data_IF_624521991602
#
_entry.id   IF_624521991602
#
_cell.length_a   1.000
_cell.length_b   1.000
_cell.length_c   1.000
_cell.angle_alpha   90.00
_cell.angle_beta   90.00
_cell.angle_gamma   90.00
#
_symmetry.space_group_name_H-M   'P 1'
#
loop_
_entity.id
_entity.type
_entity.pdbx_description
1 polymer ?
#
# COMPACT_ATOMS: atom_id res chain seq x y z
N UNK A 1 -37.40 13.55 3.57
CA UNK A 1 -36.72 14.05 2.77
C UNK A 1 -35.23 12.97 1.87
N UNK A 2 -35.58 12.87 0.96
CA UNK A 2 -34.32 11.12 0.78
C UNK A 2 -33.35 11.82 -0.10
N UNK A 3 -32.22 12.47 1.01
CA UNK A 3 -30.91 12.73 0.22
C UNK A 3 -30.28 11.36 -0.42
N UNK A 4 -30.73 11.91 -2.12
CA UNK A 4 -29.82 11.38 -3.20
C UNK A 4 -28.94 10.82 -2.66
N UNK A 5 -27.89 9.76 -2.36
CA UNK A 5 -26.97 8.79 -2.65
C UNK A 5 -26.54 9.72 -3.66
N UNK A 6 -24.97 10.09 -3.03
CA UNK A 6 -24.15 10.33 -3.94
C UNK A 6 -23.56 9.44 -5.05
N UNK A 7 -23.11 9.47 -5.98
CA UNK A 7 -22.97 8.21 -7.26
C UNK A 7 -21.32 7.98 -6.41
N UNK A 8 -20.93 8.53 -5.61
CA UNK A 8 -19.20 8.14 -5.04
C UNK A 8 -19.66 7.66 -3.94
N UNK A 9 -20.68 7.44 -3.23
CA UNK A 9 -21.33 6.67 -2.02
C UNK A 9 -21.55 5.38 -2.42
N UNK A 10 -21.80 5.28 -3.89
CA UNK A 10 -22.31 3.77 -4.23
C UNK A 10 -20.88 3.43 -5.08
N UNK A 11 -19.95 3.41 -4.73
CA UNK A 11 -18.38 3.01 -6.02
C UNK A 11 -18.61 1.48 -5.20
N UNK A 12 -18.76 0.06 -5.58
CA UNK A 12 -18.31 -0.78 -4.74
C UNK A 12 -17.80 -1.78 -5.87
N UNK A 13 -17.57 -2.94 -5.33
CA UNK A 13 -16.89 -4.41 -6.32
C UNK A 13 -18.00 -4.55 -7.29
N UNK A 14 -19.56 -4.40 -6.59
CA UNK A 14 -20.89 -4.98 -7.61
C UNK A 14 -21.03 -3.78 -8.63
N UNK A 15 -20.63 -2.45 -8.30
CA UNK A 15 -21.01 -1.45 -9.63
C UNK A 15 -19.86 -1.71 -10.93
N UNK A 16 -18.66 -2.68 -10.28
CA UNK A 16 -17.28 -2.77 -11.73
C UNK A 16 -17.66 -4.04 -11.98
N UNK A 17 -18.08 -5.06 -11.58
CA UNK A 17 -19.13 -6.30 -11.93
C UNK A 17 -19.65 -5.80 -12.68
N UNK A 18 -20.77 -5.53 -12.14
CA UNK A 18 -21.71 -4.97 -13.75
C UNK A 18 -21.23 -4.18 -14.72
N UNK A 19 -20.70 -3.34 -14.47
CA UNK A 19 -19.75 -2.77 -15.49
C UNK A 19 -19.26 -3.56 -16.69
N UNK A 20 -18.70 -4.75 -15.80
CA UNK A 20 -17.66 -5.82 -16.52
C UNK A 20 -19.17 -6.53 -17.68
N UNK A 21 -19.92 -6.91 -17.11
CA UNK A 21 -20.92 -7.58 -17.39
C UNK A 21 -21.39 -7.01 -18.44
N UNK A 22 -21.58 -5.81 -19.06
CA UNK A 22 -21.86 -4.87 -20.33
C UNK A 22 -20.97 -4.30 -21.00
N UNK A 23 -19.44 -4.90 -20.98
CA UNK A 23 -18.69 -5.20 -21.73
C UNK A 23 -18.58 -6.59 -22.71
N UNK A 24 -18.65 -6.28 -23.86
CA UNK A 24 -18.41 -7.65 -25.02
C UNK A 24 -17.64 -8.54 -24.19
N UNK A 25 -18.36 -9.98 -24.19
CA UNK A 25 -17.49 -11.44 -24.14
C UNK A 25 -16.35 -11.53 -24.79
N UNK A 26 -15.28 -10.63 -25.46
CA UNK A 26 -14.58 -11.39 -25.85
C UNK A 26 -13.46 -9.95 -24.75
N UNK A 27 -14.25 -8.96 -24.58
CA UNK A 27 -13.41 -7.82 -23.79
C UNK A 27 -12.63 -8.58 -22.51
N UNK A 28 -11.71 -8.57 -22.06
CA UNK A 28 -10.82 -8.19 -20.84
C UNK A 28 -11.88 -7.50 -19.63
N UNK A 29 -11.90 -8.43 -18.55
CA UNK A 29 -12.27 -8.29 -17.21
C UNK A 29 -11.36 -7.18 -16.67
N UNK A 30 -11.95 -5.97 -16.26
CA UNK A 30 -11.38 -4.60 -15.37
C UNK A 30 -11.13 -5.08 -14.23
N UNK A 31 -10.46 -4.65 -13.85
CA UNK A 31 -10.23 -5.21 -12.14
C UNK A 31 -9.51 -3.57 -11.88
N UNK A 32 -10.61 -3.05 -11.39
CA UNK A 32 -9.99 -1.78 -10.12
C UNK A 32 -9.46 -1.58 -9.26
N UNK A 33 -7.84 -1.18 -9.24
CA UNK A 33 -6.89 -0.90 -7.94
C UNK A 33 -7.12 0.44 -7.57
N UNK A 34 -7.81 0.44 -6.06
CA UNK A 34 -7.40 2.11 -5.24
C UNK A 34 -5.92 1.82 -4.91
N UNK A 35 -5.29 3.18 -4.77
CA UNK A 35 -4.06 3.15 -4.32
C UNK A 35 -4.28 4.74 -3.14
N UNK A 36 -2.91 4.95 -2.45
CA UNK A 36 -3.76 6.25 -1.49
C UNK A 36 -2.93 6.88 -1.90
N UNK A 37 -1.83 7.16 -3.05
CA UNK A 37 -1.13 8.02 -3.65
C UNK A 37 -0.66 8.31 -4.83
N UNK A 38 -0.59 9.27 -5.46
CA UNK A 38 0.18 9.18 -7.03
C UNK A 38 1.47 8.45 -6.89
N UNK A 39 2.72 8.28 -6.19
CA UNK A 39 3.96 7.57 -5.89
C UNK A 39 3.49 6.12 -5.95
N UNK A 40 2.28 5.67 -5.54
CA UNK A 40 2.24 4.35 -5.40
C UNK A 40 1.43 3.63 -6.57
N UNK A 41 1.10 4.85 -7.30
CA UNK A 41 -0.13 4.21 -8.62
C UNK A 41 1.52 3.47 -9.79
N UNK A 42 2.70 3.87 -9.76
CA UNK A 42 3.29 3.39 -10.48
C UNK A 42 3.68 1.99 -10.36
N UNK A 43 4.24 1.64 -8.75
CA UNK A 43 4.42 0.43 -8.10
C UNK A 43 3.96 -0.34 -8.05
N UNK A 44 2.30 -0.20 -7.87
CA UNK A 44 0.94 -0.91 -7.75
C UNK A 44 0.63 -1.48 -9.47
N UNK A 45 0.97 -0.61 -10.52
CA UNK A 45 0.86 -0.63 -11.51
C UNK A 45 2.01 -1.77 -12.26
N UNK A 46 3.04 -1.73 -11.96
CA UNK A 46 4.14 -2.68 -12.23
C UNK A 46 3.89 -4.07 -11.15
N UNK A 47 3.66 -3.89 -10.10
CA UNK A 47 3.20 -5.07 -9.52
C UNK A 47 2.22 -6.35 -10.21
N UNK A 48 1.15 -5.31 -10.32
CA UNK A 48 -0.13 -5.37 -10.94
C UNK A 48 -0.10 -5.82 -12.47
N UNK A 49 0.59 -5.46 -12.74
CA UNK A 49 1.11 -5.98 -14.24
C UNK A 49 1.58 -7.29 -14.62
N UNK A 50 2.69 -8.08 -13.72
CA UNK A 50 2.34 -9.61 -13.93
C UNK A 50 1.82 -10.41 -13.79
N UNK A 51 0.53 -10.03 -13.17
CA UNK A 51 -0.56 -10.54 -12.88
C UNK A 51 -1.93 -10.84 -14.39
N UNK A 52 -1.42 -9.99 -15.23
CA UNK A 52 -2.38 -9.42 -16.22
C UNK A 52 -2.39 -10.94 -17.28
N UNK A 53 -3.40 -10.79 -17.99
CA UNK A 53 -3.58 -11.94 -18.84
C UNK A 53 -4.58 -11.83 -19.71
N UNK A 54 -4.95 -12.90 -20.57
CA UNK A 54 -6.19 -12.43 -22.26
C UNK A 54 -7.95 -12.09 -20.93
N UNK A 55 -7.63 -12.86 -19.99
CA UNK A 55 -8.99 -12.51 -18.97
C UNK A 55 -9.12 -11.70 -18.70
N UNK A 56 -7.87 -11.15 -18.17
CA UNK A 56 -8.33 -9.57 -17.20
C UNK A 56 -7.19 -8.72 -17.12
N UNK A 57 -7.39 -7.51 -16.68
CA UNK A 57 -6.73 -6.00 -16.75
C UNK A 57 -6.49 -5.12 -15.75
N UNK A 58 -5.73 -4.70 -14.70
CA UNK A 58 -5.59 -3.33 -13.65
C UNK A 58 -5.51 -2.50 -14.42
N UNK A 59 -6.84 -1.60 -14.11
CA UNK A 59 -6.59 -0.05 -13.97
C UNK A 59 -6.79 0.45 -12.37
N UNK A 60 -5.36 0.97 -12.13
CA UNK A 60 -5.09 1.82 -11.05
C UNK A 60 -4.80 2.86 -11.29
N UNK A 61 -5.96 3.66 -9.61
CA UNK A 61 -6.48 4.34 -9.65
C UNK A 61 -6.60 4.89 -7.89
N UNK A 62 -6.35 6.18 -7.99
CA UNK A 62 -7.11 7.06 -6.63
C UNK A 62 -8.38 7.42 -6.32
N UNK A 63 -9.02 7.34 -5.57
CA UNK A 63 -9.69 7.73 -5.17
C UNK A 63 -9.97 8.99 -4.95
N UNK A 64 -11.36 9.47 -5.22
CA UNK A 64 -11.88 10.87 -5.78
C UNK A 64 -11.51 12.04 -4.58
N UNK A 65 -11.09 12.77 -5.36
CA UNK A 65 -10.71 14.20 -4.68
C UNK A 65 -11.74 14.59 -3.37
N UNK A 66 -12.65 14.36 -3.50
CA UNK A 66 -13.76 14.66 -2.42
C UNK A 66 -13.73 13.76 -1.14
N UNK A 67 -12.89 12.68 -1.19
CA UNK A 67 -12.84 11.65 -0.14
C UNK A 67 -10.93 11.95 0.87
N UNK A 68 -10.48 12.97 -0.13
CA UNK A 68 -8.94 13.02 0.25
C UNK A 68 -8.72 13.93 1.41
N UNK A 69 -9.56 14.46 2.13
CA UNK A 69 -9.37 15.39 3.01
C UNK A 69 -9.06 14.65 4.47
N UNK A 70 -8.83 13.73 4.79
CA UNK A 70 -8.86 13.05 6.21
C UNK A 70 -7.94 12.06 6.29
N UNK A 71 -6.69 12.29 5.52
CA UNK A 71 -5.68 11.13 5.75
C UNK A 71 -5.97 9.97 4.34
N UNK A 72 -4.65 9.99 3.76
CA UNK A 72 -5.10 8.96 2.54
C UNK A 72 -5.78 7.24 2.89
N UNK A 73 -4.89 6.72 3.50
CA UNK A 73 -5.11 5.51 3.93
C UNK A 73 -6.56 5.76 4.83
N UNK A 74 -6.82 5.78 5.41
CA UNK A 74 -7.82 6.04 6.57
C UNK A 74 -9.26 6.35 5.65
N UNK A 75 -9.30 6.97 4.54
CA UNK A 75 -9.93 6.47 3.42
C UNK A 75 -10.17 5.44 2.63
N UNK A 76 -8.89 5.30 2.10
CA UNK A 76 -8.82 3.86 1.45
C UNK A 76 -9.70 2.80 2.60
N UNK A 77 -8.96 2.80 3.53
CA UNK A 77 -9.50 1.63 4.65
C UNK A 77 -10.99 1.25 4.67
N UNK A 78 -11.75 2.86 4.85
CA UNK A 78 -12.94 2.98 5.66
C UNK A 78 -14.04 2.79 4.68
N UNK A 79 -13.26 3.05 3.15
CA UNK A 79 -14.67 3.14 2.23
C UNK A 79 -14.55 2.04 1.47
N UNK A 80 -13.08 2.16 0.67
CA UNK A 80 -12.80 1.18 -0.05
C UNK A 80 -12.52 -0.33 0.34
N UNK A 81 -11.87 -0.51 1.32
CA UNK A 81 -11.50 -1.89 1.92
C UNK A 81 -12.83 -2.34 1.97
N UNK A 82 -13.85 -1.83 2.84
CA UNK A 82 -15.48 -2.27 3.23
C UNK A 82 -15.85 -2.47 1.82
N UNK A 83 -15.48 -2.28 0.25
CA UNK A 83 -16.14 -2.55 -0.72
C UNK A 83 -15.56 -2.82 -1.56
N UNK A 84 -14.38 -3.74 -0.95
CA UNK A 84 -13.58 -4.61 -2.10
C UNK A 84 -14.42 -5.94 -2.64
N UNK A 85 -13.54 -6.13 -3.52
CA UNK A 85 -14.07 -7.52 -4.05
C UNK A 85 -13.43 -8.19 -5.47
N UNK A 86 -13.38 -8.90 -5.96
CA UNK A 86 -12.96 -9.60 -7.05
C UNK A 86 -12.99 -8.23 -8.46
N UNK A 87 -13.99 -7.26 -8.55
CA UNK A 87 -13.73 -6.42 -9.47
C UNK A 87 -12.83 -4.78 -9.17
N UNK A 88 -12.97 -4.79 -8.01
CA UNK A 88 -12.40 -3.59 -7.13
C UNK A 88 -11.50 -4.38 -5.90
N UNK A 89 -10.08 -3.95 -5.83
CA UNK A 89 -9.16 -4.25 -5.15
C UNK A 89 -8.45 -2.87 -4.10
N UNK A 90 -8.38 -3.20 -2.80
CA UNK A 90 -7.40 -1.63 -2.60
C UNK A 90 -5.83 -2.21 -2.19
N UNK A 91 -4.99 -1.52 -2.54
CA UNK A 91 -3.20 -1.37 -2.19
C UNK A 91 -2.93 -0.34 -1.70
N UNK A 92 -2.37 -1.05 -0.57
CA UNK A 92 -1.74 0.07 0.10
C UNK A 92 -0.53 -0.27 1.20
N UNK A 93 0.13 0.39 1.51
CA UNK A 93 1.09 0.65 3.03
C UNK A 93 0.86 -0.28 3.88
N UNK A 94 1.68 -1.23 4.22
CA UNK A 94 1.02 -1.66 5.56
C UNK A 94 1.83 -1.09 6.86
N UNK A 95 2.33 -0.14 6.85
CA UNK A 95 2.95 0.35 8.09
C UNK A 95 3.73 -0.75 9.26
N UNK A 96 3.13 -0.19 10.30
CA UNK A 96 3.03 -0.87 10.80
C UNK A 96 1.30 -2.03 11.11
N UNK A 97 0.61 -2.03 10.66
CA UNK A 97 -0.81 -2.78 10.50
C UNK A 97 -0.54 -4.13 10.68
N UNK A 98 0.35 -4.71 9.41
CA UNK A 98 0.80 -6.31 9.38
C UNK A 98 1.36 -6.79 11.07
N UNK A 99 2.23 -5.87 11.44
CA UNK A 99 3.11 -6.01 12.66
C UNK A 99 2.36 -6.20 14.00
N UNK A 100 0.96 -5.45 13.82
CA UNK A 100 0.17 -5.21 14.71
C UNK A 100 -0.47 -6.98 14.79
N UNK A 101 -1.22 -7.40 13.91
CA UNK A 101 -1.67 -8.97 14.12
C UNK A 101 -2.82 -8.86 14.47
N UNK A 102 -3.87 -7.81 13.71
CA UNK A 102 -4.94 -7.76 14.26
C UNK A 102 -4.87 -7.15 15.70
N UNK A 103 -4.66 -6.04 15.91
CA UNK A 103 -4.59 -5.43 17.23
C UNK A 103 -5.18 -4.18 16.84
N UNK A 104 -5.55 -3.51 15.86
CA UNK A 104 -6.40 -2.62 15.23
C UNK A 104 -6.87 -2.85 14.33
N UNK A 105 -8.01 -2.03 14.22
CA UNK A 105 -9.07 -2.31 12.93
C UNK A 105 -8.56 -1.90 11.64
N UNK A 106 -7.44 -1.44 11.64
CA UNK A 106 -6.49 -1.21 10.34
C UNK A 106 -6.42 -2.39 10.17
N UNK A 107 -5.14 -2.96 11.25
CA UNK A 107 -4.46 -4.12 11.08
C UNK A 107 -5.30 -5.33 10.69
N UNK A 108 -6.82 -5.47 11.18
CA UNK A 108 -7.11 -6.77 11.26
C UNK A 108 -8.03 -6.42 9.54
N UNK A 109 -8.28 -5.42 9.24
CA UNK A 109 -9.04 -5.41 7.50
C UNK A 109 -7.87 -5.79 6.75
N UNK A 110 -6.41 -5.81 6.85
CA UNK A 110 -5.41 -5.89 6.03
C UNK A 110 -5.35 -7.42 6.38
N UNK A 111 -5.17 -7.80 6.99
CA UNK A 111 -4.82 -9.49 7.26
C UNK A 111 -6.26 -10.66 7.14
N UNK A 112 -7.83 -9.80 7.34
CA UNK A 112 -8.88 -10.41 6.88
C UNK A 112 -9.64 -10.05 5.73
N UNK A 113 -9.30 -9.31 4.84
CA UNK A 113 -9.84 -8.81 3.53
C UNK A 113 -8.97 -9.54 2.74
N UNK A 114 -9.26 -10.71 1.88
CA UNK A 114 -8.57 -10.85 0.34
C UNK A 114 -8.54 -10.41 -0.87
N UNK A 115 -9.03 -9.14 -0.81
CA UNK A 115 -8.95 -8.18 -1.17
C UNK A 115 -8.01 -6.63 -1.36
N UNK A 116 -7.80 -7.05 -0.50
CA UNK A 116 -6.88 -5.90 0.62
C UNK A 116 -5.53 -6.37 0.24
N UNK A 117 -4.61 -5.51 -0.60
CA UNK A 117 -3.22 -6.21 -0.62
C UNK A 117 -2.53 -4.88 -0.09
N UNK A 118 -1.25 -5.26 0.55
CA UNK A 118 -0.18 -4.66 1.11
C UNK A 118 0.91 -4.38 0.85
N UNK A 119 1.70 -4.00 1.30
CA UNK A 119 3.29 -4.38 1.37
C UNK A 119 3.33 -5.05 2.37
N UNK A 120 4.15 -6.01 2.73
CA UNK A 120 4.85 -6.66 3.87
C UNK A 120 6.11 -5.80 3.91
N UNK A 121 6.67 -4.70 3.53
CA UNK A 121 7.72 -3.95 4.76
C UNK A 121 6.61 -2.81 4.81
N UNK A 122 6.99 -1.58 5.42
CA UNK A 122 6.67 -0.45 5.74
C UNK A 122 5.83 -0.04 4.61
N UNK A 123 6.73 0.48 3.67
CA UNK A 123 5.99 1.06 2.72
C UNK A 123 6.57 0.72 1.28
N UNK A 124 6.21 1.00 0.24
CA UNK A 124 6.68 1.22 -1.17
C UNK A 124 7.79 1.71 -1.10
N UNK A 125 8.36 2.46 -0.35
CA UNK A 125 9.87 3.41 -0.14
C UNK A 125 10.91 2.29 -0.40
N UNK A 126 10.80 1.50 1.20
CA UNK A 126 11.52 0.16 0.79
C UNK A 126 11.68 -0.73 0.10
N UNK A 127 10.96 -0.88 -0.84
CA UNK A 127 11.63 -1.62 -2.46
C UNK A 127 12.16 -0.14 -3.30
N UNK A 128 11.79 0.57 -3.34
CA UNK A 128 12.30 1.35 -3.96
C UNK A 128 13.66 1.94 -3.51
N UNK A 129 14.28 1.92 -2.18
CA UNK A 129 16.07 1.91 -1.61
C UNK A 129 15.98 0.54 -1.41
N UNK A 130 16.03 -0.11 -2.48
CA UNK A 130 16.68 -1.82 -2.10
C UNK A 130 18.12 -1.74 -2.41
N UNK A 131 18.48 -2.00 -1.36
CA UNK A 131 20.44 -1.41 -1.30
C UNK A 131 21.04 -2.26 -2.35
N UNK A 132 20.75 -3.57 -3.04
CA UNK A 132 21.48 -3.73 -4.03
C UNK A 132 21.34 -3.22 -5.96
N UNK A 133 20.14 -2.34 -5.52
CA UNK A 133 19.90 -1.54 -7.08
C UNK A 133 20.26 0.47 -6.17
N UNK A 134 20.92 0.20 -5.17
CA UNK A 134 20.86 1.45 -4.79
C UNK A 134 22.11 2.27 -5.87
N UNK A 135 22.66 1.38 -6.16
CA UNK A 135 24.11 1.43 -6.81
C UNK A 135 23.98 1.91 -8.34
N UNK A 136 23.13 1.41 -9.17
CA UNK A 136 22.42 1.63 -10.31
C UNK A 136 22.23 3.09 -10.58
N UNK A 137 21.27 3.23 -9.56
CA UNK A 137 20.75 4.35 -9.13
C UNK A 137 21.54 5.59 -9.25
N UNK A 138 22.94 5.60 -8.33
CA UNK A 138 23.96 6.47 -8.41
C UNK A 138 24.62 6.72 -9.47
N UNK A 139 24.96 5.40 -10.26
CA UNK A 139 25.69 5.51 -11.71
C UNK A 139 24.98 6.32 -12.56
N UNK A 140 23.70 5.58 -12.69
CA UNK A 140 22.83 7.09 -13.31
C UNK A 140 22.41 8.27 -13.47
N UNK A 141 22.67 8.85 -12.26
CA UNK A 141 22.52 9.80 -11.50
C UNK A 141 24.09 11.41 -11.63
N UNK A 142 25.16 10.27 -11.17
CA UNK A 142 26.25 10.87 -11.14
C UNK A 142 26.72 10.90 -12.68
N UNK A 143 26.83 9.52 -13.04
CA UNK A 143 27.51 9.28 -14.59
C UNK A 143 29.10 8.58 -14.32
N UNK A 144 29.10 8.21 -13.19
CA UNK A 144 30.46 7.65 -12.25
C UNK A 144 30.24 6.44 -11.87
N UNK A 145 30.76 4.80 -12.67
CA UNK A 145 31.06 4.05 -12.91
C UNK A 145 31.73 3.06 -11.76
N UNK A 146 32.58 3.61 -10.86
CA UNK A 146 32.62 3.21 -9.80
C UNK A 146 32.16 3.27 -8.38
N UNK A 147 32.74 1.99 -7.74
CA UNK A 147 31.83 1.54 -6.61
C UNK A 147 32.59 3.00 -5.54
N UNK A 148 32.07 3.43 -5.00
CA UNK A 148 31.97 4.82 -4.33
C UNK A 148 31.32 4.16 -2.53
N UNK A 149 30.17 3.22 -2.58
CA UNK A 149 30.19 2.94 -1.17
C UNK A 149 28.96 1.51 -1.21
N UNK A 150 29.77 0.81 -0.32
CA UNK A 150 28.80 -0.73 -0.32
C UNK A 150 27.22 -0.02 0.43
N UNK A 151 26.53 -0.25 0.22
CA UNK A 151 25.00 0.02 0.51
C UNK A 151 24.50 -0.84 0.94
N UNK A 152 24.55 -1.90 0.55
CA UNK A 152 24.24 -3.72 1.24
C UNK A 152 24.81 -3.56 2.28
N UNK A 153 26.34 -3.59 2.34
CA UNK A 153 26.73 -3.60 3.88
C UNK A 153 26.01 -2.66 4.85
N UNK A 154 26.14 -0.91 4.33
CA UNK A 154 25.80 -0.30 5.32
C UNK A 154 24.17 -0.24 5.46
N UNK A 155 23.63 -1.14 5.08
CA UNK A 155 22.07 -0.83 5.50
C UNK A 155 21.68 -1.95 5.94
N UNK A 156 22.62 -3.11 5.80
CA UNK A 156 22.60 -4.23 7.32
C UNK A 156 22.98 -3.62 8.33
N UNK A 157 24.46 -2.70 8.45
CA UNK A 157 24.49 -2.60 9.82
C UNK A 157 23.81 -1.75 10.35
N UNK A 158 23.13 -0.51 9.41
CA UNK A 158 22.27 0.25 10.47
C UNK A 158 20.94 -0.09 10.62
N UNK A 159 20.68 -1.09 10.00
CA UNK A 159 19.37 -1.86 10.37
C UNK A 159 19.63 -2.82 11.53
N UNK A 160 20.67 -3.46 11.74
CA UNK A 160 21.30 -3.90 13.28
C UNK A 160 21.22 -3.41 14.17
N UNK A 161 21.34 -2.08 13.99
CA UNK A 161 21.62 -1.11 14.88
C UNK A 161 20.75 -0.61 15.31
N UNK A 162 19.50 -0.33 14.42
CA UNK A 162 18.27 0.16 14.53
C UNK A 162 17.07 -1.21 15.54
N UNK A 163 17.57 -2.25 15.07
CA UNK A 163 16.69 -3.26 15.22
C UNK A 163 16.23 -3.51 16.76
N UNK A 164 17.21 -3.46 17.79
CA UNK A 164 16.50 -3.05 19.20
C UNK A 164 15.60 -2.12 19.25
N UNK A 165 15.72 -0.80 18.95
CA UNK A 165 14.51 0.15 19.05
C UNK A 165 13.13 -0.42 18.62
N UNK A 166 13.86 -0.78 17.35
CA UNK A 166 12.34 -0.96 16.21
C UNK A 166 11.72 -2.18 17.08
N UNK A 167 11.76 -3.10 18.10
CA UNK A 167 11.77 -4.08 18.60
C UNK A 167 10.70 -3.63 19.63
N UNK A 168 11.35 -2.86 20.28
CA UNK A 168 10.73 -1.67 21.61
C UNK A 168 9.52 -1.11 20.84
N UNK A 169 9.74 -0.10 20.23
CA UNK A 169 8.47 0.32 19.17
C UNK A 169 7.15 -0.43 19.18
N UNK A 170 7.60 -1.67 18.44
CA UNK A 170 6.73 -2.34 18.01
C UNK A 170 5.85 -3.17 19.46
N UNK A 171 6.50 -3.80 20.36
CA UNK A 171 6.33 -3.66 21.28
C UNK A 171 4.98 -3.19 22.17
N UNK A 172 5.96 -1.42 22.57
CA UNK A 172 4.80 -0.64 23.14
C UNK A 172 4.05 -0.16 22.11
N UNK A 173 3.98 -0.49 20.66
CA UNK A 173 2.63 -0.12 19.89
C UNK A 173 1.11 -1.52 20.28
N UNK A 174 1.68 -2.66 20.14
CA UNK A 174 0.82 -3.57 20.46
C UNK A 174 0.44 -4.04 22.26
N UNK A 175 0.69 -3.69 22.89
CA UNK A 175 0.65 -3.28 24.08
C UNK A 175 -0.09 -2.28 24.89
N UNK A 176 0.13 -1.43 23.96
CA UNK A 176 -0.62 0.36 24.27
C UNK A 176 0.24 0.92 25.07
N UNK A 177 1.73 0.78 25.53
CA UNK A 177 2.32 1.27 26.60
C UNK A 177 3.37 2.13 25.71
N UNK A 178 2.26 3.22 25.33
CA UNK A 178 3.13 4.15 24.81
C UNK A 178 3.52 5.32 25.99
N UNK A 179 3.60 5.34 26.72
CA UNK A 179 4.03 6.24 27.77
C UNK A 179 5.81 5.37 28.15
N UNK A 180 6.06 3.99 28.28
CA UNK A 180 7.63 4.42 28.11
C UNK A 180 8.28 4.04 26.38
N UNK A 181 7.79 3.83 25.77
CA UNK A 181 8.61 4.68 24.38
C UNK A 181 7.02 4.64 23.69
N UNK A 182 7.70 5.77 22.58
CA UNK A 182 6.84 6.66 21.84
C UNK A 182 7.39 6.45 20.39
N UNK A 183 6.44 6.46 19.14
CA UNK A 183 7.00 6.70 17.75
C UNK A 183 8.03 7.92 17.59
N UNK A 184 7.56 8.76 18.46
CA UNK A 184 8.51 10.22 19.01
C UNK A 184 9.99 9.87 19.09
N UNK A 185 9.86 9.04 20.11
CA UNK A 185 11.26 8.55 20.51
C UNK A 185 12.20 7.94 19.42
N UNK A 186 11.52 6.88 18.91
CA UNK A 186 12.21 6.14 17.63
C UNK A 186 12.96 6.97 16.38
N UNK A 187 11.88 7.67 16.28
CA UNK A 187 12.87 8.89 15.72
C UNK A 187 13.46 10.12 15.76
N UNK A 188 14.00 10.07 16.86
CA UNK A 188 15.07 10.92 17.24
C UNK A 188 16.60 10.15 17.39
#
# INVERSE_FOLDING_TARGET
>A
MNMGRRLKDSITSGYFEAANRMTSKDARRRIVAYVESYDDVFFWRTVLSGFEDDTCYFEVMLPSKGTLRRGKKSVLMSVIADNAGKDMIACVDADYDYLMQGRTVSSQKILENPFVFHTYVYSIENYQCFAASLHDVCVMVTLNDHAIFNFTEYMRQYSEACYPLFVWSIWAYRTENYDYFSLSDFTK
#
